data_IF_507140902913
#
_entry.id   IF_507140902913
#
_cell.length_a   1.000
_cell.length_b   1.000
_cell.length_c   1.000
_cell.angle_alpha   90.00
_cell.angle_beta   90.00
_cell.angle_gamma   90.00
#
_symmetry.space_group_name_H-M   'P 1'
#
loop_
_entity.id
_entity.type
_entity.pdbx_description
1 polymer ?
#
# COMPACT_ATOMS: atom_id res chain seq x y z
N UNK A 1 21.70 21.66 -5.34
CA UNK A 1 19.89 21.06 -5.45
C UNK A 1 19.73 20.27 -6.01
N UNK A 2 19.15 19.45 -5.08
CA UNK A 2 18.94 17.89 -5.46
C UNK A 2 17.79 17.75 -6.43
N UNK A 3 18.08 17.13 -7.28
CA UNK A 3 16.79 17.24 -8.22
C UNK A 3 15.50 16.43 -8.10
N UNK A 4 14.27 16.65 -8.49
CA UNK A 4 13.03 15.72 -7.93
C UNK A 4 12.91 13.99 -8.47
N UNK A 5 12.54 13.53 -7.41
CA UNK A 5 12.73 11.99 -7.90
C UNK A 5 11.41 11.67 -8.45
N UNK A 6 11.05 10.46 -9.28
CA UNK A 6 10.08 9.98 -9.32
C UNK A 6 9.38 8.86 -8.96
N UNK A 7 8.52 8.10 -9.01
CA UNK A 7 8.21 6.75 -8.95
C UNK A 7 6.72 6.73 -9.76
N UNK A 8 6.71 5.47 -10.27
CA UNK A 8 5.76 4.98 -11.28
C UNK A 8 5.30 3.96 -10.68
N UNK A 9 3.76 3.78 -10.30
CA UNK A 9 2.43 2.75 -9.79
C UNK A 9 2.99 1.47 -10.46
N UNK A 10 3.50 -0.24 -9.78
CA UNK A 10 3.54 -1.46 -10.55
C UNK A 10 2.65 -2.24 -9.36
N UNK A 11 2.22 -3.25 -10.31
CA UNK A 11 1.75 -4.55 -9.28
C UNK A 11 2.26 -5.63 -10.21
N UNK A 12 2.09 -6.77 -9.25
CA UNK A 12 2.07 -8.08 -9.79
C UNK A 12 0.69 -8.89 -9.86
N UNK A 13 -0.32 -8.23 -8.96
CA UNK A 13 -1.60 -8.39 -8.79
C UNK A 13 -2.34 -8.62 -10.64
N UNK A 14 -3.36 -9.16 -10.55
CA UNK A 14 -4.47 -9.22 -11.51
C UNK A 14 -5.01 -7.43 -11.84
N UNK A 15 -5.01 -7.03 -12.73
CA UNK A 15 -5.37 -5.54 -13.08
C UNK A 15 -6.82 -5.74 -13.95
N UNK A 16 -7.76 -5.03 -13.82
CA UNK A 16 -8.63 -4.96 -14.54
C UNK A 16 -8.78 -3.45 -15.07
N UNK A 17 -9.51 -3.08 -15.83
CA UNK A 17 -9.23 -1.71 -16.91
C UNK A 17 -9.86 -0.44 -16.24
N UNK A 18 -10.08 -0.44 -14.91
CA UNK A 18 -10.24 0.71 -14.04
C UNK A 18 -8.98 0.81 -12.67
N UNK A 19 -7.78 -0.18 -12.96
CA UNK A 19 -7.52 -0.14 -11.67
C UNK A 19 -6.29 1.05 -12.08
N UNK A 20 -5.69 1.63 -11.05
CA UNK A 20 -4.72 3.33 -11.52
C UNK A 20 -3.42 2.35 -10.91
N UNK A 21 -3.00 1.66 -12.34
CA UNK A 21 -1.90 0.99 -11.89
C UNK A 21 -0.72 1.14 -13.46
N UNK A 22 -0.08 1.74 -13.63
CA UNK A 22 1.03 2.19 -14.12
C UNK A 22 1.49 1.09 -15.05
N UNK A 23 2.13 0.08 -14.67
CA UNK A 23 2.69 -1.04 -14.85
C UNK A 23 2.38 -2.02 -14.16
N UNK A 24 2.11 -3.26 -14.84
CA UNK A 24 1.41 -4.59 -14.20
C UNK A 24 2.47 -6.00 -15.22
N UNK A 25 2.42 -7.26 -14.09
CA UNK A 25 3.05 -8.11 -14.70
C UNK A 25 3.73 -8.55 -13.27
N UNK A 26 5.17 -9.55 -13.60
CA UNK A 26 6.01 -9.76 -13.05
C UNK A 26 6.57 -8.42 -12.22
N UNK A 27 7.10 -8.35 -10.84
CA UNK A 27 8.07 -7.38 -10.60
C UNK A 27 9.07 -6.81 -11.10
N UNK A 28 9.95 -8.20 -11.36
CA UNK A 28 10.85 -7.98 -12.32
C UNK A 28 10.82 -7.24 -13.54
N UNK A 29 9.63 -7.46 -14.29
CA UNK A 29 9.57 -6.91 -15.45
C UNK A 29 9.09 -5.20 -15.55
N UNK A 30 8.50 -5.02 -14.05
CA UNK A 30 7.62 -3.76 -13.86
C UNK A 30 9.41 -3.16 -13.18
N UNK A 31 10.03 -3.92 -12.59
CA UNK A 31 11.28 -2.56 -12.11
C UNK A 31 12.15 -2.81 -13.27
N UNK A 32 12.65 -3.42 -14.58
CA UNK A 32 12.81 -3.27 -15.50
C UNK A 32 12.48 -1.87 -16.91
N UNK A 33 11.23 -1.90 -16.74
CA UNK A 33 10.61 -0.97 -17.74
C UNK A 33 10.84 -0.17 -16.94
N UNK A 34 10.34 0.30 -15.54
CA UNK A 34 11.03 1.76 -14.64
C UNK A 34 11.91 2.34 -14.62
N UNK A 35 13.09 1.35 -14.47
CA UNK A 35 14.90 1.83 -14.93
C UNK A 35 15.26 2.35 -16.46
N UNK A 36 14.59 1.46 -17.65
CA UNK A 36 14.55 1.60 -18.79
C UNK A 36 14.07 3.15 -19.08
N UNK A 37 12.93 3.60 -18.22
CA UNK A 37 12.12 4.60 -18.71
C UNK A 37 12.68 6.05 -17.72
N UNK A 38 13.87 5.29 -16.93
CA UNK A 38 14.67 6.77 -16.32
C UNK A 38 13.77 6.92 -15.38
N UNK A 39 12.91 6.19 -14.39
CA UNK A 39 12.39 6.50 -12.59
C UNK A 39 13.02 6.06 -11.73
N UNK A 40 13.07 7.17 -10.75
CA UNK A 40 13.80 6.46 -9.40
C UNK A 40 13.60 5.77 -8.23
N UNK A 41 12.14 5.26 -8.99
CA UNK A 41 11.59 4.04 -7.83
C UNK A 41 10.43 3.94 -8.45
N UNK A 42 9.92 2.72 -7.73
CA UNK A 42 8.87 2.12 -8.10
C UNK A 42 7.58 2.21 -6.74
N UNK A 43 6.17 2.63 -6.70
CA UNK A 43 5.19 2.10 -5.72
C UNK A 43 4.29 1.09 -5.93
N UNK A 44 4.96 0.54 -4.91
CA UNK A 44 3.93 -1.11 -5.41
C UNK A 44 2.63 -0.59 -4.54
N UNK A 45 1.66 -1.66 -5.69
CA UNK A 45 0.18 -1.41 -5.44
C UNK A 45 -0.40 -3.04 -5.01
N UNK A 46 -0.46 -3.68 -4.21
CA UNK A 46 -0.14 -5.32 -3.78
C UNK A 46 -1.35 -5.22 -2.99
N UNK A 47 -1.80 -6.29 -2.80
CA UNK A 47 -2.35 -7.30 -2.02
C UNK A 47 -1.90 -7.95 -0.85
N UNK A 48 -2.15 -8.15 0.48
CA UNK A 48 -1.15 -9.27 1.19
C UNK A 48 -0.15 -9.07 1.68
N UNK A 49 0.66 -7.99 2.27
CA UNK A 49 1.60 -7.98 2.33
C UNK A 49 2.92 -8.39 2.83
N UNK A 50 2.37 -9.40 3.93
CA UNK A 50 3.05 -10.43 4.50
C UNK A 50 3.40 -11.67 4.35
N UNK A 51 2.58 -11.74 2.80
CA UNK A 51 3.24 -13.31 1.94
C UNK A 51 4.37 -12.81 0.78
N UNK A 52 4.62 -11.35 0.81
CA UNK A 52 5.92 -10.43 -0.33
C UNK A 52 7.26 -11.39 0.58
N UNK A 53 7.84 -11.70 -0.53
CA UNK A 53 8.97 -11.78 -0.44
C UNK A 53 10.22 -10.90 -0.24
N UNK A 54 10.36 -10.24 1.04
CA UNK A 54 11.27 -8.97 0.72
C UNK A 54 12.52 -9.40 0.45
N UNK A 55 13.59 -10.51 0.76
CA UNK A 55 14.53 -10.31 0.03
C UNK A 55 14.53 -10.47 -1.65
N UNK A 56 13.40 -11.13 -2.34
CA UNK A 56 13.78 -10.62 -3.47
C UNK A 56 13.13 -9.18 -4.01
N UNK A 57 12.37 -8.86 -3.44
CA UNK A 57 12.34 -6.92 -3.60
C UNK A 57 13.28 -6.09 -3.21
N UNK A 58 13.97 -6.47 -2.40
CA UNK A 58 15.40 -5.89 -2.13
C UNK A 58 16.69 -6.20 -3.34
N UNK A 59 16.47 -7.29 -3.36
CA UNK A 59 17.41 -7.69 -4.65
C UNK A 59 17.18 -7.31 -6.35
N UNK A 60 15.95 -6.77 -6.22
CA UNK A 60 15.52 -6.03 -7.53
C UNK A 60 15.91 -4.52 -7.08
N UNK A 61 15.35 -4.13 -6.12
CA UNK A 61 15.83 -2.36 -5.57
C UNK A 61 17.09 -2.27 -5.87
N UNK A 62 18.05 -3.30 -5.26
CA UNK A 62 19.41 -3.33 -5.84
C UNK A 62 19.65 -2.99 -7.57
N UNK A 63 19.13 -4.51 -7.91
CA UNK A 63 19.71 -4.77 -9.44
C UNK A 63 19.15 -3.16 -10.37
N UNK A 64 18.35 -2.78 -10.19
CA UNK A 64 17.64 -1.56 -10.88
C UNK A 64 18.22 -0.07 -10.28
N UNK A 65 18.83 -0.50 -9.62
CA UNK A 65 18.76 1.07 -8.72
C UNK A 65 17.69 2.18 -8.57
N UNK A 66 16.67 1.34 -8.16
CA UNK A 66 15.20 1.73 -7.88
C UNK A 66 15.16 1.63 -5.98
N UNK A 67 14.26 2.69 -5.80
CA UNK A 67 13.71 3.18 -4.20
C UNK A 67 11.85 2.28 -4.62
N UNK A 68 11.88 1.45 -3.06
CA UNK A 68 10.36 1.53 -3.44
C UNK A 68 9.82 2.95 -2.19
N UNK A 69 9.52 4.02 -2.35
CA UNK A 69 9.41 4.82 -1.75
C UNK A 69 7.76 4.89 -1.27
N UNK A 70 6.95 4.30 -1.61
CA UNK A 70 5.73 4.02 -0.87
C UNK A 70 5.06 2.55 -1.43
N UNK A 71 3.85 1.96 -0.47
CA UNK A 71 3.28 1.09 -0.76
C UNK A 71 2.18 1.17 -0.52
N UNK A 72 1.00 0.86 -1.46
CA UNK A 72 -0.63 1.64 -1.19
C UNK A 72 -1.38 0.42 -0.91
N UNK A 73 -2.30 0.88 -0.31
CA UNK A 73 -3.06 -0.30 0.61
C UNK A 73 -4.80 -0.22 -0.48
N UNK A 74 -4.79 0.24 -1.45
CA UNK A 74 -5.84 0.55 -2.48
C UNK A 74 -6.36 -0.79 -3.13
N UNK A 75 -5.75 -1.67 -3.27
CA UNK A 75 -5.85 -3.40 -3.60
C UNK A 75 -6.50 -3.84 -2.91
N UNK A 76 -6.48 -3.62 -1.82
CA UNK A 76 -7.14 -4.16 -0.61
C UNK A 76 -8.46 -3.99 -0.31
N UNK A 77 -8.87 -2.92 -0.53
CA UNK A 77 -10.26 -2.36 -0.33
C UNK A 77 -10.87 -3.05 -1.62
N UNK A 78 -10.31 -2.67 -2.80
CA UNK A 78 -11.40 -3.18 -3.88
C UNK A 78 -11.43 -4.75 -4.12
N UNK A 79 -9.88 -5.37 -3.93
CA UNK A 79 -9.85 -6.45 -3.68
C UNK A 79 -10.52 -7.62 -3.10
N UNK A 80 -10.55 -6.96 -1.56
CA UNK A 80 -10.32 -8.35 -0.08
C UNK A 80 -11.85 -7.42 0.52
N UNK A 81 -12.16 -6.23 0.34
CA UNK A 81 -13.20 -5.53 0.73
C UNK A 81 -12.57 -5.06 2.29
N UNK A 82 -11.57 -4.88 2.78
CA UNK A 82 -11.51 -4.39 3.52
C UNK A 82 -11.26 -2.63 3.91
N UNK A 83 -11.74 -2.46 4.55
CA UNK A 83 -12.47 -1.40 5.19
C UNK A 83 -12.35 -0.71 6.90
N UNK A 84 -11.56 0.28 7.01
CA UNK A 84 -11.39 0.67 8.50
C UNK A 84 -12.27 1.02 8.96
N UNK A 85 -13.81 1.74 8.08
CA UNK A 85 -14.94 2.14 8.64
C UNK A 85 -15.95 0.77 8.13
N UNK A 86 -15.70 -0.39 8.00
CA UNK A 86 -16.87 -1.01 7.88
C UNK A 86 -17.97 -1.11 8.96
N UNK A 87 -19.16 -1.28 8.89
CA UNK A 87 -20.09 -1.56 10.00
C UNK A 87 -19.88 -3.27 10.34
N UNK A 88 -18.97 -3.81 9.83
CA UNK A 88 -18.14 -5.14 10.36
C UNK A 88 -17.29 -5.13 11.13
N UNK A 89 -17.31 -5.43 12.36
CA UNK A 89 -16.38 -5.26 13.10
C UNK A 89 -14.92 -6.18 12.91
N UNK A 90 -15.54 -7.36 12.04
CA UNK A 90 -14.28 -8.04 11.74
C UNK A 90 -13.58 -7.80 10.27
N UNK A 91 -14.41 -6.97 9.69
CA UNK A 91 -13.84 -6.38 8.56
C UNK A 91 -12.74 -5.25 9.40
N UNK A 92 -13.26 -4.89 10.39
CA UNK A 92 -12.55 -3.44 11.03
C UNK A 92 -11.08 -4.03 11.10
N UNK A 93 -11.60 -5.25 12.12
CA UNK A 93 -10.38 -5.63 12.66
C UNK A 93 -8.96 -5.99 11.84
N UNK A 94 -9.51 -7.06 10.33
CA UNK A 94 -8.51 -7.05 9.57
C UNK A 94 -8.12 -5.92 8.86
N UNK A 95 -9.00 -5.04 8.17
CA UNK A 95 -8.20 -3.96 8.04
C UNK A 95 -7.26 -3.11 8.87
N UNK A 96 -7.51 -3.18 10.08
CA UNK A 96 -5.85 -2.58 10.91
C UNK A 96 -4.65 -3.72 10.89
N UNK A 97 -4.97 -4.54 11.53
CA UNK A 97 -3.80 -6.14 10.99
C UNK A 97 -3.52 -6.62 10.02
N UNK A 98 -3.48 -5.93 8.80
CA UNK A 98 -3.23 -5.24 7.54
C UNK A 98 -2.78 -4.41 7.55
N UNK A 99 -3.18 -3.12 7.49
CA UNK A 99 -2.10 -1.85 8.04
C UNK A 99 -0.79 -2.40 8.43
N UNK A 100 -0.92 -2.90 9.73
CA UNK A 100 0.48 -3.24 10.43
C UNK A 100 1.26 -4.45 9.34
N UNK A 101 0.41 -5.08 8.72
CA UNK A 101 1.71 -6.13 8.21
C UNK A 101 2.14 -4.96 6.81
N UNK A 102 1.42 -4.06 6.62
CA UNK A 102 1.82 -2.87 5.23
C UNK A 102 3.58 -2.40 6.04
N UNK A 103 2.89 -1.91 7.31
CA UNK A 103 4.05 -1.17 8.03
C UNK A 103 5.23 -1.79 8.24
N UNK A 104 4.88 -3.09 8.23
CA UNK A 104 6.24 -3.98 8.54
C UNK A 104 6.89 -3.94 7.27
N UNK A 105 6.21 -4.32 6.30
CA UNK A 105 6.84 -4.53 4.75
C UNK A 105 7.77 -3.33 4.39
N UNK A 106 6.82 -2.10 4.50
CA UNK A 106 7.59 -0.82 4.12
C UNK A 106 8.85 -0.22 4.98
N UNK A 107 9.10 -1.14 6.31
CA UNK A 107 9.78 -0.79 7.10
C UNK A 107 11.09 -1.67 6.49
N UNK A 108 10.53 -2.86 6.16
CA UNK A 108 12.28 -3.68 5.84
C UNK A 108 12.69 -2.76 4.25
N UNK A 109 11.50 -2.50 3.28
CA UNK A 109 12.08 -1.82 1.87
C UNK A 109 12.31 -0.80 2.10
N UNK A 110 12.40 0.17 3.32
CA UNK A 110 12.90 1.49 3.23
C UNK A 110 12.10 2.28 3.08
N UNK A 111 10.70 2.34 2.67
CA UNK A 111 9.51 2.87 2.36
C UNK A 111 8.60 3.55 3.15
N UNK A 112 7.56 4.32 2.66
CA UNK A 112 6.23 4.38 3.52
C UNK A 112 5.02 3.86 3.17
N UNK A 113 4.05 3.55 4.00
CA UNK A 113 2.45 3.31 3.79
C UNK A 113 1.54 4.77 3.29
N UNK A 114 1.23 4.29 1.75
CA UNK A 114 0.24 5.78 1.75
C UNK A 114 -1.32 4.75 1.57
N UNK A 115 -1.74 4.85 2.37
CA UNK A 115 -2.84 4.88 3.25
C UNK A 115 -4.30 5.15 2.74
N UNK A 116 -4.67 4.53 1.04
CA UNK A 116 -5.65 5.04 0.45
C UNK A 116 -7.22 4.65 0.44
N UNK A 117 -7.71 3.93 -0.31
CA UNK A 117 -8.80 3.43 0.05
C UNK A 117 -9.60 2.43 0.92
N UNK A 118 -8.66 1.20 1.41
CA UNK A 118 -8.76 0.97 2.76
C UNK A 118 -9.01 1.63 4.16
N UNK A 119 -9.24 3.28 4.25
CA UNK A 119 -9.51 3.84 5.34
C UNK A 119 -11.29 3.90 5.34
N UNK A 120 -11.52 3.45 3.96
CA UNK A 120 -13.02 3.64 3.60
C UNK A 120 -13.21 4.35 2.89
N UNK A 121 -14.99 4.47 1.87
CA UNK A 121 -14.99 5.70 1.39
C UNK A 121 -16.74 5.59 2.21
N UNK A 122 -17.00 7.18 2.45
CA UNK A 122 -18.44 7.72 2.92
C UNK A 122 -19.42 7.68 1.76
N UNK A 123 -19.98 7.33 1.50
CA UNK A 123 -21.59 7.13 0.49
C UNK A 123 -22.31 8.06 1.06
N UNK A 124 -22.54 7.79 2.72
CA UNK A 124 -23.32 8.78 2.93
C UNK A 124 -23.40 9.59 4.29
N UNK A 125 -23.02 10.61 3.94
CA UNK A 125 -22.66 11.96 4.96
C UNK A 125 -22.97 11.97 6.11
N UNK A 126 -24.41 11.82 6.23
CA UNK A 126 -25.32 11.99 7.28
C UNK A 126 -24.43 11.39 8.25
N UNK A 127 -23.60 10.36 8.27
CA UNK A 127 -22.97 9.74 9.18
C UNK A 127 -21.50 9.73 9.00
N UNK A 128 -20.92 11.20 8.66
CA UNK A 128 -19.67 11.18 8.60
C UNK A 128 -19.39 11.65 9.90
N UNK A 129 -19.87 11.82 11.10
CA UNK A 129 -19.23 12.36 12.38
C UNK A 129 -18.69 10.50 13.03
N UNK A 130 -19.50 9.53 12.99
CA UNK A 130 -19.59 8.59 13.24
C UNK A 130 -18.61 7.60 12.54
N UNK A 131 -18.10 7.63 10.88
CA UNK A 131 -17.35 7.01 10.05
C UNK A 131 -15.91 7.49 10.67
N UNK A 132 -15.91 8.75 11.08
CA UNK A 132 -14.34 9.61 10.95
C UNK A 132 -14.28 8.99 12.33
N UNK A 133 -14.84 9.19 13.96
CA UNK A 133 -14.77 8.61 14.81
C UNK A 133 -14.36 6.99 14.83
N UNK A 134 -15.09 6.20 14.05
CA UNK A 134 -14.74 4.75 13.72
C UNK A 134 -12.91 4.80 13.39
N UNK A 135 -13.06 5.86 12.11
CA UNK A 135 -11.39 5.67 11.37
C UNK A 135 -10.40 5.96 12.47
N UNK A 136 -10.56 6.98 13.29
CA UNK A 136 -9.52 7.47 14.34
C UNK A 136 -9.40 6.60 15.32
N UNK A 137 -10.35 6.08 16.19
CA UNK A 137 -10.34 4.77 16.95
C UNK A 137 -9.82 3.66 16.23
N UNK A 138 -9.62 3.24 14.86
CA UNK A 138 -8.81 1.86 14.22
C UNK A 138 -7.76 2.85 14.64
N UNK A 139 -7.09 3.33 13.85
CA UNK A 139 -5.85 4.16 13.76
C UNK A 139 -5.27 4.50 14.89
N UNK A 140 -6.03 4.69 16.33
CA UNK A 140 -4.92 4.29 17.16
C UNK A 140 -4.23 2.94 18.06
N UNK A 141 -5.21 2.11 16.93
CA UNK A 141 -4.43 0.92 17.69
C UNK A 141 -3.63 0.56 16.07
N UNK A 142 -3.34 1.45 15.02
CA UNK A 142 -1.98 1.21 14.33
C UNK A 142 -1.19 1.96 15.10
N UNK A 143 -1.52 3.07 15.86
CA UNK A 143 -0.07 4.19 16.09
C UNK A 143 0.28 2.99 17.03
N UNK A 144 0.15 2.38 17.82
CA UNK A 144 0.74 2.07 19.61
C UNK A 144 1.59 1.01 18.31
N UNK A 145 1.63 0.09 17.50
CA UNK A 145 2.16 -0.80 17.10
C UNK A 145 2.99 0.57 16.56
N UNK A 146 2.90 0.99 15.77
CA UNK A 146 4.09 2.05 15.09
C UNK A 146 5.09 2.68 16.11
N UNK A 147 4.68 3.02 17.56
CA UNK A 147 5.32 3.35 18.69
C UNK A 147 6.65 2.40 19.02
N UNK A 148 6.28 1.49 18.98
CA UNK A 148 7.22 0.32 19.31
C UNK A 148 8.21 -0.26 18.47
N UNK A 149 8.80 0.36 17.29
CA UNK A 149 9.44 0.34 16.09
C UNK A 149 10.39 1.39 16.52
#
# INVERSE_FOLDING_TARGET
>A
MDRLKYAISITDEPVGVNTPVMLHGTFGKCFRAAADCGYDGVELQIKDPATRNVKALLELMKTYHLAIPAITTGMEYFGNGLSMISDDPDIQRKAVDRLIEYMHLAAEVGGMVLFGSMRGVIDDFSRYDELEARLIKNLQKVQVEAEHR
#
